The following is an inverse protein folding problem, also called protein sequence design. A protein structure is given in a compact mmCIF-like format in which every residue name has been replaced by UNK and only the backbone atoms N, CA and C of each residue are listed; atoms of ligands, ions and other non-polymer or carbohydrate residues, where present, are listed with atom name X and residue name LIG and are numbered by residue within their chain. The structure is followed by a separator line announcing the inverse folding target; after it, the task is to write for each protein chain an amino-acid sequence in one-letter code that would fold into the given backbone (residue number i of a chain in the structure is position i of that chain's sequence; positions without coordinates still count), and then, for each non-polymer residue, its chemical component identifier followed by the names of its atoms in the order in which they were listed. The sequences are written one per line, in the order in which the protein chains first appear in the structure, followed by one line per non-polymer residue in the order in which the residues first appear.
data_IF_948388768169
#
_entry.id   IF_948388768169
#
_cell.length_a   1.000
_cell.length_b   1.000
_cell.length_c   1.000
_cell.angle_alpha   90.00
_cell.angle_beta   90.00
_cell.angle_gamma   90.00
#
_symmetry.space_group_name_H-M   'P 1'
#
loop_
_entity.id
_entity.type
_entity.pdbx_description
1 polymer ?
#
# COMPACT_ATOMS: atom_id res chain seq x y z
N UNK A 1 25.32 -16.09 -21.99
CA UNK A 1 24.11 -15.68 -20.84
C UNK A 1 24.08 -17.56 -20.69
N UNK A 2 23.45 -17.75 -19.01
CA UNK A 2 23.67 -19.35 -18.50
C UNK A 2 22.11 -19.88 -18.44
N UNK A 3 22.02 -21.00 -18.98
CA UNK A 3 20.76 -21.63 -19.35
C UNK A 3 20.87 -22.84 -18.15
N UNK A 4 20.27 -22.80 -16.41
CA UNK A 4 20.29 -23.81 -15.85
C UNK A 4 19.25 -24.86 -16.05
N UNK A 5 18.62 -25.30 -16.95
CA UNK A 5 17.88 -26.18 -17.32
C UNK A 5 18.62 -27.05 -18.29
N UNK A 6 19.74 -26.43 -19.21
CA UNK A 6 20.12 -26.83 -20.50
C UNK A 6 21.92 -27.41 -19.35
N UNK A 7 22.05 -26.32 -18.61
CA UNK A 7 23.37 -26.77 -17.72
C UNK A 7 24.85 -26.37 -18.84
N UNK A 8 24.12 -25.32 -19.66
CA UNK A 8 25.03 -24.71 -20.77
C UNK A 8 25.21 -23.13 -20.69
N UNK A 9 26.01 -22.19 -21.16
CA UNK A 9 26.27 -21.34 -21.34
C UNK A 9 26.16 -20.64 -23.06
N UNK A 10 24.90 -20.41 -23.26
CA UNK A 10 24.19 -20.10 -24.58
C UNK A 10 25.35 -18.58 -25.00
N UNK A 11 26.17 -18.91 -26.06
CA UNK A 11 26.74 -17.68 -25.93
C UNK A 11 26.24 -16.51 -26.92
N UNK A 12 25.55 -15.79 -26.67
CA UNK A 12 24.20 -14.65 -26.50
C UNK A 12 25.01 -13.55 -27.42
N UNK A 13 24.67 -13.03 -28.97
CA UNK A 13 25.72 -12.28 -29.43
C UNK A 13 26.23 -10.82 -29.25
N UNK A 14 25.82 -10.36 -28.03
CA UNK A 14 25.85 -9.44 -27.53
C UNK A 14 27.52 -8.99 -26.59
N UNK A 15 28.65 -9.43 -27.87
CA UNK A 15 29.76 -9.18 -27.81
C UNK A 15 29.95 -7.29 -27.76
N UNK A 16 30.98 -7.31 -26.64
CA UNK A 16 31.10 -5.34 -26.77
C UNK A 16 29.71 -4.84 -26.32
N UNK A 17 29.22 -5.06 -25.71
CA UNK A 17 27.88 -4.46 -24.79
C UNK A 17 28.61 -3.06 -24.38
N UNK A 18 29.66 -2.83 -23.74
CA UNK A 18 30.34 -1.83 -23.15
C UNK A 18 31.50 -1.79 -23.85
N UNK A 19 32.21 -0.47 -23.71
CA UNK A 19 33.77 -0.33 -23.36
C UNK A 19 34.53 -0.82 -22.35
N UNK A 20 33.89 -0.63 -21.09
CA UNK A 20 34.91 -1.19 -19.66
C UNK A 20 33.97 -2.30 -19.50
N UNK A 21 34.45 -2.73 -18.16
CA UNK A 21 33.95 -3.74 -17.43
C UNK A 21 32.90 -3.59 -16.95
N UNK A 22 31.83 -4.14 -16.96
CA UNK A 22 30.21 -4.42 -16.34
C UNK A 22 30.63 -4.52 -14.63
N UNK A 23 30.01 -3.45 -14.45
CA UNK A 23 29.64 -3.46 -12.51
C UNK A 23 28.41 -3.79 -12.45
N UNK A 24 27.50 -3.54 -13.17
CA UNK A 24 25.66 -4.30 -12.69
C UNK A 24 25.40 -4.58 -13.40
N UNK A 25 24.75 -5.47 -13.35
CA UNK A 25 23.48 -6.34 -13.84
C UNK A 25 21.78 -6.40 -12.83
N UNK A 26 20.81 -6.31 -13.88
CA UNK A 26 19.61 -6.57 -13.07
C UNK A 26 18.63 -6.90 -14.55
N UNK A 27 18.15 -7.75 -14.04
CA UNK A 27 16.98 -8.37 -14.85
C UNK A 27 15.91 -7.74 -13.82
N UNK A 28 15.23 -7.04 -15.28
CA UNK A 28 13.24 -6.12 -15.10
C UNK A 28 12.57 -7.31 -15.75
N UNK A 29 11.41 -6.91 -15.63
CA UNK A 29 9.87 -6.82 -16.52
C UNK A 29 9.88 -8.45 -16.82
N UNK A 30 9.87 -9.56 -15.87
CA UNK A 30 9.73 -11.11 -16.05
C UNK A 30 10.56 -11.70 -16.95
N UNK A 31 12.27 -10.97 -17.03
CA UNK A 31 13.09 -11.26 -17.83
C UNK A 31 13.02 -11.09 -18.99
N UNK A 32 12.20 -10.06 -19.48
CA UNK A 32 12.69 -9.70 -21.26
C UNK A 32 13.23 -8.33 -21.02
N UNK A 33 13.97 -7.78 -19.96
CA UNK A 33 14.73 -6.61 -20.47
C UNK A 33 16.14 -6.98 -18.94
N UNK A 34 17.12 -6.48 -19.60
CA UNK A 34 18.11 -6.45 -18.98
C UNK A 34 18.47 -5.13 -18.70
N UNK A 35 19.37 -4.91 -17.43
CA UNK A 35 19.95 -3.35 -17.83
C UNK A 35 21.33 -3.76 -17.05
N UNK A 36 22.24 -3.11 -17.23
CA UNK A 36 23.86 -3.28 -17.25
C UNK A 36 24.29 -1.48 -17.25
N UNK A 37 25.24 -1.60 -16.29
CA UNK A 37 26.29 -0.39 -16.03
C UNK A 37 27.39 -0.69 -16.38
N UNK A 38 28.49 -0.17 -16.39
CA UNK A 38 29.94 0.30 -16.52
C UNK A 38 30.73 1.20 -16.35
N UNK A 39 32.08 0.97 -15.66
CA UNK A 39 32.88 2.15 -15.46
C UNK A 39 33.35 2.67 -16.63
N UNK A 40 32.71 2.62 -17.84
CA UNK A 40 32.54 3.90 -18.97
C UNK A 40 31.66 4.54 -18.89
N UNK A 41 30.78 4.74 -17.48
CA UNK A 41 30.00 5.80 -17.06
C UNK A 41 28.63 5.49 -17.87
N UNK A 42 28.52 4.58 -18.45
CA UNK A 42 27.65 4.17 -19.15
C UNK A 42 26.07 3.54 -18.97
N UNK A 43 25.05 3.50 -18.31
CA UNK A 43 23.71 2.57 -18.64
C UNK A 43 23.41 2.28 -19.88
N UNK A 44 22.85 0.77 -19.91
CA UNK A 44 22.02 0.60 -21.25
C UNK A 44 20.64 -0.16 -20.80
N UNK A 45 19.89 -0.82 -21.71
CA UNK A 45 18.67 -1.25 -21.42
C UNK A 45 18.68 -2.61 -22.85
N UNK A 46 18.64 -3.87 -22.45
CA UNK A 46 18.82 -4.97 -23.54
C UNK A 46 17.41 -5.65 -23.61
N UNK A 47 16.87 -5.79 -24.72
CA UNK A 47 15.49 -6.72 -24.88
C UNK A 47 16.14 -7.65 -24.47
N UNK A 48 15.62 -8.79 -24.47
CA UNK A 48 15.77 -10.09 -24.41
C UNK A 48 14.55 -11.00 -25.27
N UNK A 49 15.17 -11.48 -26.54
CA UNK A 49 14.08 -11.93 -27.44
C UNK A 49 14.87 -12.97 -28.17
N UNK A 50 14.28 -14.13 -28.19
CA UNK A 50 14.32 -15.21 -29.23
C UNK A 50 16.27 -15.49 -28.52
N UNK A 51 16.71 -15.42 -27.45
CA UNK A 51 17.62 -15.97 -27.54
C UNK A 51 18.82 -14.73 -27.81
N UNK A 52 18.28 -13.64 -28.41
CA UNK A 52 19.46 -12.29 -28.39
C UNK A 52 18.76 -11.48 -27.77
N UNK A 53 20.04 -10.58 -27.32
CA UNK A 53 20.08 -8.80 -26.96
C UNK A 53 20.29 -8.01 -27.45
N UNK A 54 19.25 -7.16 -27.39
CA UNK A 54 19.41 -6.21 -28.77
C UNK A 54 18.85 -4.93 -27.76
N UNK A 55 20.10 -3.92 -27.79
CA UNK A 55 20.05 -2.77 -27.29
C UNK A 55 19.13 -1.68 -27.38
N UNK A 56 18.63 -1.01 -26.26
CA UNK A 56 18.01 0.01 -26.36
C UNK A 56 18.19 1.30 -25.59
N UNK A 57 18.11 2.75 -26.58
CA UNK A 57 18.25 3.55 -25.60
C UNK A 57 17.86 4.03 -24.09
N UNK A 58 18.69 4.26 -23.23
CA UNK A 58 18.07 4.19 -21.71
C UNK A 58 17.47 5.89 -22.16
N UNK A 59 16.10 5.98 -22.14
CA UNK A 59 15.72 7.35 -22.18
C UNK A 59 15.12 8.43 -21.21
N UNK A 60 15.93 9.63 -20.44
CA UNK A 60 15.07 9.89 -19.29
C UNK A 60 13.52 10.88 -19.60
N UNK A 61 12.58 10.19 -20.51
CA UNK A 61 11.61 11.22 -21.12
C UNK A 61 10.75 11.40 -20.05
N UNK A 62 11.20 11.60 -18.95
CA UNK A 62 10.29 12.62 -17.86
C UNK A 62 10.75 14.32 -17.95
N UNK A 63 10.79 14.88 -18.90
CA UNK A 63 11.56 16.12 -19.10
C UNK A 63 11.17 17.31 -18.21
N UNK A 64 9.83 16.91 -17.51
CA UNK A 64 9.85 18.04 -16.30
C UNK A 64 10.47 17.39 -14.91
N UNK A 65 10.62 16.54 -14.66
CA UNK A 65 11.97 15.93 -13.67
C UNK A 65 13.81 16.20 -13.69
N UNK A 66 13.54 17.08 -14.41
CA UNK A 66 14.98 17.22 -14.95
C UNK A 66 15.14 18.75 -14.05
N UNK A 67 15.69 18.43 -12.59
CA UNK A 67 16.00 18.88 -11.92
C UNK A 67 17.66 18.66 -12.17
N UNK A 68 18.18 19.12 -13.39
CA UNK A 68 19.35 18.83 -13.90
C UNK A 68 19.96 19.65 -13.11
N UNK A 69 21.49 18.71 -11.97
CA UNK A 69 22.55 18.83 -11.53
C UNK A 69 23.24 18.33 -13.40
N UNK A 70 24.09 19.00 -13.56
CA UNK A 70 24.97 18.30 -14.70
C UNK A 70 25.78 17.10 -14.33
N UNK A 71 24.97 16.31 -13.89
CA UNK A 71 25.55 14.93 -13.49
C UNK A 71 26.70 14.41 -14.20
N UNK A 72 25.89 14.41 -15.31
CA UNK A 72 27.17 13.35 -16.54
C UNK A 72 28.36 13.75 -16.50
N UNK A 73 28.69 15.46 -16.31
CA UNK A 73 29.79 16.23 -16.33
C UNK A 73 30.89 16.29 -15.50
N UNK A 74 30.30 15.61 -14.16
CA UNK A 74 31.06 15.54 -12.75
C UNK A 74 31.66 14.22 -12.81
N UNK A 75 30.90 12.87 -13.15
CA UNK A 75 30.47 11.39 -13.36
C UNK A 75 31.53 10.68 -14.05
N UNK A 76 32.65 9.74 -13.84
CA UNK A 76 33.66 9.28 -14.35
C UNK A 76 33.18 7.65 -14.56
N UNK A 77 32.74 7.39 -13.78
CA UNK A 77 31.87 5.66 -13.58
C UNK A 77 31.07 5.23 -13.22
N UNK A 78 30.30 4.13 -13.12
CA UNK A 78 28.95 3.04 -12.61
C UNK A 78 29.50 2.10 -11.92
N UNK A 79 29.19 2.17 -10.90
CA UNK A 79 30.03 1.18 -9.78
C UNK A 79 28.11 -0.24 -9.56
N UNK A 80 27.45 0.17 -10.23
CA UNK A 80 26.18 -0.84 -9.78
C UNK A 80 24.91 -0.07 -9.96
N UNK A 81 23.77 -1.12 -10.11
CA UNK A 81 22.39 -0.63 -10.85
C UNK A 81 21.37 -1.58 -9.82
N UNK A 82 20.18 -0.64 -9.57
CA UNK A 82 19.02 -1.67 -9.15
C UNK A 82 18.02 -1.53 -9.81
N UNK A 83 16.85 -2.10 -10.03
CA UNK A 83 15.75 -1.84 -10.64
C UNK A 83 14.53 -1.74 -9.53
N UNK A 84 13.71 -0.65 -9.64
CA UNK A 84 12.62 -0.34 -8.42
C UNK A 84 11.84 -1.65 -8.65
N UNK A 85 11.46 -1.95 -7.49
CA UNK A 85 10.17 -2.76 -7.04
C UNK A 85 8.96 -2.81 -8.58
N UNK A 86 8.66 -1.49 -8.80
CA UNK A 86 7.54 -1.15 -9.74
C UNK A 86 8.10 -1.14 -10.89
N UNK A 87 9.56 -1.36 -10.66
CA UNK A 87 9.88 -0.94 -12.37
C UNK A 87 9.68 -0.11 -13.37
N UNK A 88 9.49 0.87 -12.41
CA UNK A 88 9.13 2.19 -13.57
C UNK A 88 10.83 3.08 -13.37
N UNK A 89 11.79 2.99 -12.91
CA UNK A 89 13.19 3.30 -12.00
C UNK A 89 13.76 2.80 -12.27
N UNK A 90 15.42 3.09 -12.43
CA UNK A 90 16.56 2.69 -12.35
C UNK A 90 16.98 3.10 -11.10
N UNK A 91 17.99 2.78 -10.30
CA UNK A 91 18.91 3.49 -9.50
C UNK A 91 20.13 3.04 -10.05
N UNK A 92 21.18 3.93 -10.30
CA UNK A 92 22.48 3.99 -10.32
C UNK A 92 23.20 4.39 -9.72
N UNK A 93 24.46 3.77 -9.19
CA UNK A 93 25.23 4.51 -8.69
C UNK A 93 26.51 4.90 -9.47
N UNK A 94 27.29 5.93 -9.11
CA UNK A 94 27.93 6.96 -9.52
C UNK A 94 29.07 7.61 -9.35
N UNK A 95 30.35 7.74 -9.30
CA UNK A 95 31.40 8.29 -8.77
C UNK A 95 31.35 9.66 -9.22
N UNK A 96 31.92 10.11 -8.39
CA UNK A 96 32.11 11.75 -8.81
C UNK A 96 33.66 12.06 -8.89
N UNK A 97 33.72 12.55 -10.57
CA UNK A 97 35.15 13.19 -10.23
C UNK A 97 35.46 14.10 -9.35
N UNK A 98 36.55 13.80 -8.64
CA UNK A 98 37.20 14.70 -7.64
C UNK A 98 37.97 16.02 -7.94
N UNK A 99 38.48 16.01 -9.29
CA UNK A 99 39.29 17.31 -10.26
C UNK A 99 37.78 18.48 -10.44
N UNK A 100 36.67 17.96 -10.51
CA UNK A 100 35.75 19.02 -10.83
C UNK A 100 35.41 19.30 -9.48
N UNK A 101 34.71 18.61 -8.78
CA UNK A 101 34.36 19.05 -6.97
C UNK A 101 35.16 20.26 -6.66
N UNK A 102 34.39 20.63 -5.74
CA UNK A 102 35.01 21.32 -4.63
C UNK A 102 35.87 21.15 -4.29
N UNK A 103 36.98 21.64 -3.62
CA UNK A 103 38.28 20.29 -3.32
C UNK A 103 38.17 21.27 -1.69
N UNK A 104 37.29 21.78 -1.25
CA UNK A 104 37.20 22.53 0.30
C UNK A 104 35.63 21.69 0.63
N UNK A 105 34.88 21.45 -0.07
CA UNK A 105 33.15 21.67 0.37
C UNK A 105 33.27 20.41 -0.16
N UNK A 106 32.98 19.53 -1.29
CA UNK A 106 32.47 18.57 -1.56
C UNK A 106 33.28 17.37 -2.05
N UNK A 107 34.75 17.55 -2.42
CA UNK A 107 35.54 16.43 -2.05
C UNK A 107 35.93 15.62 -1.24
N UNK A 108 35.32 16.43 -0.25
CA UNK A 108 35.92 15.66 1.01
C UNK A 108 34.46 14.30 1.38
N UNK A 109 33.95 14.80 1.07
CA UNK A 109 32.25 14.10 1.60
C UNK A 109 31.68 13.47 0.39
N UNK A 110 31.06 13.81 -0.65
CA UNK A 110 30.39 13.51 -1.77
C UNK A 110 31.35 12.32 -2.90
N UNK A 111 31.34 11.24 -1.93
CA UNK A 111 32.17 10.38 -2.92
C UNK A 111 31.51 9.73 -4.10
N UNK A 112 30.07 9.64 -3.95
CA UNK A 112 29.15 9.02 -4.97
C UNK A 112 28.08 9.60 -5.19
N UNK A 113 27.37 9.11 -5.99
CA UNK A 113 25.73 10.30 -6.42
C UNK A 113 24.51 8.76 -6.80
N UNK A 114 23.85 8.98 -6.48
CA UNK A 114 22.57 7.43 -6.99
C UNK A 114 22.08 8.66 -7.73
N UNK A 115 21.79 8.45 -9.46
CA UNK A 115 21.40 8.91 -10.17
C UNK A 115 19.98 7.89 -10.14
N UNK A 116 18.72 8.52 -10.47
CA UNK A 116 17.76 7.75 -10.68
C UNK A 116 17.41 8.10 -12.07
N UNK A 117 16.83 7.26 -12.94
CA UNK A 117 16.49 7.19 -13.93
C UNK A 117 15.17 6.38 -14.19
N UNK A 118 14.18 7.32 -14.79
CA UNK A 118 12.82 7.14 -15.08
C UNK A 118 12.59 5.99 -16.13
N UNK A 119 12.42 4.64 -16.30
CA UNK A 119 12.37 4.03 -17.22
C UNK A 119 10.57 3.37 -17.56
N UNK A 120 10.10 3.97 -16.93
CA UNK A 120 8.38 3.59 -17.20
C UNK A 120 7.91 4.09 -18.21
N UNK A 121 8.13 5.29 -19.34
CA UNK A 121 7.72 5.56 -20.45
C UNK A 121 8.89 4.90 -21.78
N UNK A 122 9.74 3.97 -21.30
CA UNK A 122 10.29 3.24 -22.52
C UNK A 122 9.23 1.93 -23.23
N UNK A 123 9.53 1.94 -24.08
CA UNK A 123 8.74 0.67 -25.10
C UNK A 123 9.34 -0.74 -24.73
N UNK A 124 8.41 -1.28 -24.41
CA UNK A 124 8.88 -2.37 -24.03
C UNK A 124 8.49 -3.56 -24.67
N UNK A 125 8.21 -3.58 -25.84
CA UNK A 125 7.71 -4.78 -26.74
C UNK A 125 6.38 -5.85 -26.37
N UNK A 126 5.96 -6.17 -24.82
CA UNK A 126 5.21 -6.42 -24.67
C UNK A 126 3.76 -6.15 -24.96
N UNK A 127 2.96 -7.03 -25.74
CA UNK A 127 1.66 -6.97 -25.83
C UNK A 127 1.22 -6.89 -24.65
N UNK A 128 0.75 -6.10 -23.98
CA UNK A 128 -0.61 -5.35 -22.71
C UNK A 128 -1.71 -5.86 -23.72
N UNK A 129 -2.20 -6.44 -22.82
CA UNK A 129 -3.86 -7.03 -22.93
C UNK A 129 -4.46 -5.73 -24.16
N UNK A 130 -5.27 -6.15 -25.14
CA UNK A 130 -5.44 -5.56 -26.52
C UNK A 130 -6.39 -4.00 -25.76
N UNK A 131 -6.72 -3.71 -24.90
CA UNK A 131 -7.65 -2.63 -24.80
C UNK A 131 -6.78 -1.62 -24.16
N UNK A 132 -5.65 -1.32 -24.17
CA UNK A 132 -4.93 -0.32 -23.45
C UNK A 132 -4.33 0.53 -24.66
N UNK A 133 -5.52 1.11 -25.38
CA UNK A 133 -5.02 2.47 -26.10
C UNK A 133 -5.11 3.47 -25.42
N UNK A 134 -4.47 4.13 -24.67
CA UNK A 134 -4.99 5.91 -24.61
C UNK A 134 -4.77 6.39 -25.66
N UNK A 135 -5.22 7.25 -26.96
CA UNK A 135 -5.56 8.26 -27.47
C UNK A 135 -5.11 9.39 -26.80
N UNK A 136 -4.41 9.93 -26.63
CA UNK A 136 -4.03 11.60 -26.69
C UNK A 136 -3.41 12.04 -28.20
N UNK A 137 -4.58 13.06 -28.73
CA UNK A 137 -3.89 13.37 -30.29
C UNK A 137 -2.14 14.04 -30.35
N UNK A 138 -1.22 14.29 -29.15
CA UNK A 138 -0.61 15.30 -29.72
C UNK A 138 0.71 14.77 -28.58
N UNK A 139 2.01 14.00 -28.84
CA UNK A 139 3.12 13.56 -28.70
C UNK A 139 2.89 12.08 -27.59
N UNK A 140 2.21 11.66 -28.32
CA UNK A 140 1.14 10.41 -27.29
C UNK A 140 2.25 8.55 -27.26
N UNK A 141 3.52 9.13 -27.77
CA UNK A 141 3.85 7.83 -27.78
C UNK A 141 4.43 7.41 -26.13
N UNK A 142 5.50 8.24 -25.66
CA UNK A 142 6.10 8.38 -24.27
C UNK A 142 4.49 7.80 -23.08
N UNK A 143 3.72 8.98 -23.35
CA UNK A 143 2.11 8.74 -22.22
C UNK A 143 1.35 7.02 -22.63
N UNK A 144 1.79 6.84 -23.55
CA UNK A 144 1.13 5.29 -23.63
C UNK A 144 1.85 4.30 -22.95
N UNK A 145 2.86 4.61 -23.16
CA UNK A 145 3.88 3.70 -22.48
C UNK A 145 4.00 3.73 -20.69
N UNK A 146 3.97 5.10 -20.30
CA UNK A 146 3.93 5.31 -18.92
C UNK A 146 2.59 4.55 -18.49
N UNK A 147 1.29 5.18 -19.34
CA UNK A 147 0.42 4.56 -18.58
C UNK A 147 0.18 2.88 -18.68
N UNK A 148 0.84 2.08 -19.62
CA UNK A 148 1.11 0.62 -19.83
C UNK A 148 1.75 0.10 -18.67
N UNK A 149 2.72 0.75 -18.28
CA UNK A 149 4.03 -0.08 -17.41
C UNK A 149 3.56 0.76 -15.72
N UNK A 150 2.97 1.99 -16.21
CA UNK A 150 2.54 1.60 -13.98
C UNK A 150 1.19 0.93 -14.28
N UNK A 151 0.35 0.15 -15.53
CA UNK A 151 -1.12 -0.45 -14.78
C UNK A 151 -0.20 -2.19 -14.44
N UNK A 152 0.62 -2.15 -15.70
CA UNK A 152 1.33 -4.04 -15.36
C UNK A 152 2.06 -3.73 -14.11
N UNK A 153 2.49 -2.66 -13.83
CA UNK A 153 3.17 -2.44 -12.37
C UNK A 153 1.91 -2.49 -11.06
N UNK A 154 1.16 -1.92 -11.09
CA UNK A 154 -0.12 -2.33 -10.33
C UNK A 154 -0.94 -3.41 -10.19
N UNK A 155 -0.96 -4.07 -11.57
CA UNK A 155 -1.66 -5.06 -11.43
C UNK A 155 -0.70 -6.59 -10.90
N UNK A 156 0.71 -6.25 -11.20
CA UNK A 156 1.60 -7.54 -10.40
C UNK A 156 1.63 -7.76 -8.95
N UNK A 157 1.31 -5.99 -8.05
CA UNK A 157 0.80 -5.69 -6.73
C UNK A 157 -0.70 -6.36 -6.45
N UNK A 158 -1.32 -6.74 -7.37
CA UNK A 158 -2.78 -7.60 -6.75
C UNK A 158 -2.44 -8.80 -6.09
N UNK A 159 -1.31 -9.63 -6.69
CA UNK A 159 -0.52 -10.45 -6.13
C UNK A 159 -0.31 -10.34 -4.40
N UNK A 160 -0.54 -11.22 -3.30
CA UNK A 160 -1.16 -11.37 -1.75
C UNK A 160 0.28 -11.41 -1.29
N UNK A 161 1.35 -12.15 -1.96
CA UNK A 161 2.48 -13.04 -1.55
C UNK A 161 3.34 -11.74 -1.70
N UNK A 162 3.25 -11.01 -2.22
CA UNK A 162 4.21 -9.36 -2.99
C UNK A 162 4.39 -8.48 -1.35
N UNK A 163 5.35 -8.25 -1.26
CA UNK A 163 5.13 -6.80 -0.26
C UNK A 163 4.92 -5.31 -1.16
N UNK A 164 3.97 -4.90 -0.48
CA UNK A 164 3.86 -3.34 -1.14
C UNK A 164 4.63 -2.33 -0.98
N UNK A 165 5.48 -2.35 -1.97
CA UNK A 165 6.79 -1.51 -2.40
C UNK A 165 6.08 -0.95 -3.32
N UNK A 166 5.37 0.58 -3.54
CA UNK A 166 5.13 1.39 -4.40
C UNK A 166 5.58 2.51 -4.30
N UNK A 167 6.46 2.68 -3.77
CA UNK A 167 6.95 4.52 -3.93
C UNK A 167 7.98 4.93 -5.22
N UNK A 168 7.92 4.13 -5.94
CA UNK A 168 8.52 4.61 -7.68
C UNK A 168 6.92 4.85 -8.52
N UNK A 169 6.44 3.86 -8.39
CA UNK A 169 4.80 4.33 -8.52
C UNK A 169 4.42 5.47 -8.31
N UNK A 170 3.85 5.42 -6.87
CA UNK A 170 3.14 6.58 -5.96
C UNK A 170 4.08 7.85 -6.92
N UNK A 171 5.45 7.39 -6.68
CA UNK A 171 6.34 9.06 -6.87
C UNK A 171 5.88 9.29 -8.31
N UNK A 172 5.98 8.55 -9.76
CA UNK A 172 5.92 8.57 -11.01
C UNK A 172 4.53 9.22 -11.37
N UNK A 173 3.33 8.55 -10.40
CA UNK A 173 1.95 8.97 -10.42
C UNK A 173 1.75 10.49 -9.99
N UNK A 174 2.54 10.53 -9.08
CA UNK A 174 2.52 12.08 -8.31
C UNK A 174 3.15 13.15 -9.22
N UNK A 175 4.26 12.90 -9.83
CA UNK A 175 4.99 13.84 -11.09
C UNK A 175 3.59 13.63 -12.15
N UNK A 176 3.18 12.76 -12.69
CA UNK A 176 2.19 12.71 -13.58
C UNK A 176 0.86 13.72 -13.48
N UNK A 177 0.52 13.96 -12.18
CA UNK A 177 -0.69 14.76 -11.18
C UNK A 177 -0.53 15.99 -11.49
N UNK A 178 1.28 16.49 -11.68
CA UNK A 178 1.68 17.87 -11.68
C UNK A 178 1.79 18.20 -13.16
N UNK A 179 2.36 17.39 -13.80
CA UNK A 179 2.39 17.26 -15.83
C UNK A 179 1.25 17.07 -16.24
N UNK A 180 0.53 16.28 -16.12
CA UNK A 180 -0.10 15.59 -16.86
C UNK A 180 -1.60 15.13 -16.10
N UNK A 181 -2.31 16.44 -15.46
CA UNK A 181 -3.39 15.49 -14.61
C UNK A 181 -4.47 15.07 -15.37
N UNK A 182 -4.74 15.92 -16.60
CA UNK A 182 -5.63 14.99 -17.57
C UNK A 182 -5.59 13.58 -17.54
N UNK A 183 -4.47 13.70 -18.07
CA UNK A 183 -3.27 11.70 -18.73
C UNK A 183 -3.85 11.01 -17.06
N UNK A 184 -3.50 11.66 -15.73
CA UNK A 184 -3.38 10.81 -15.04
C UNK A 184 -4.84 10.61 -14.31
N UNK A 185 -5.87 11.29 -14.70
CA UNK A 185 -7.02 11.12 -14.37
C UNK A 185 -7.44 9.78 -15.05
N UNK A 186 -7.65 9.96 -16.51
CA UNK A 186 -7.74 9.11 -17.67
C UNK A 186 -7.22 7.74 -16.98
N UNK A 187 -6.24 7.55 -16.70
CA UNK A 187 -5.39 6.36 -16.67
C UNK A 187 -5.96 5.98 -15.20
N UNK A 188 -6.06 6.77 -14.17
CA UNK A 188 -6.35 6.23 -12.91
C UNK A 188 -7.57 5.53 -13.03
N UNK A 189 -8.84 6.51 -13.99
CA UNK A 189 -10.32 5.94 -14.09
C UNK A 189 -10.34 5.05 -14.85
N UNK A 190 -9.05 4.49 -15.69
CA UNK A 190 -9.13 3.22 -16.91
C UNK A 190 -8.77 2.19 -15.68
N UNK A 191 -8.03 2.09 -15.05
CA UNK A 191 -7.23 1.35 -14.06
C UNK A 191 -8.46 1.31 -12.45
N UNK A 192 -9.14 1.55 -12.52
CA UNK A 192 -10.16 1.45 -11.12
C UNK A 192 -11.27 0.84 -12.18
N UNK A 193 -11.83 1.49 -13.32
CA UNK A 193 -12.58 0.08 -14.09
C UNK A 193 -12.31 -1.22 -13.92
N UNK A 194 -11.09 -1.32 -14.69
CA UNK A 194 -10.70 -2.58 -14.81
C UNK A 194 -10.36 -3.49 -12.81
N UNK A 195 -9.75 -3.03 -11.96
CA UNK A 195 -9.87 -3.33 -11.04
C UNK A 195 -11.53 -4.23 -10.37
N UNK A 196 -11.74 -3.22 -10.67
CA UNK A 196 -13.77 -3.39 -10.70
C UNK A 196 -14.04 -4.33 -11.32
N UNK A 197 -13.67 -4.88 -12.83
CA UNK A 197 -14.46 -5.63 -13.83
C UNK A 197 -15.41 -4.95 -14.01
N UNK A 198 -14.90 -3.97 -14.57
CA UNK A 198 -15.98 -3.29 -16.02
C UNK A 198 -15.76 -3.96 -17.33
N UNK A 199 -16.47 -4.99 -17.72
CA UNK A 199 -16.41 -5.47 -18.76
C UNK A 199 -17.06 -5.41 -19.87
N UNK A 200 -17.98 -3.90 -19.60
CA UNK A 200 -18.15 -3.18 -20.60
C UNK A 200 -19.12 -1.54 -20.79
N UNK A 201 -18.26 -0.70 -20.07
CA UNK A 201 -18.90 0.61 -19.67
C UNK A 201 -18.07 1.49 -20.17
N UNK A 202 -18.07 2.14 -21.03
CA UNK A 202 -17.24 3.46 -21.27
C UNK A 202 -18.46 4.92 -20.75
N UNK A 203 -19.45 4.24 -19.79
CA UNK A 203 -20.06 5.55 -18.85
C UNK A 203 -19.39 5.58 -17.98
N UNK A 204 -18.36 6.84 -16.95
CA UNK A 204 -17.75 7.32 -16.38
C UNK A 204 -18.95 7.29 -14.70
N UNK A 205 -20.16 7.12 -14.85
CA UNK A 205 -21.44 7.53 -14.37
C UNK A 205 -21.74 6.03 -13.44
N UNK A 206 -21.19 5.60 -12.98
CA UNK A 206 -21.69 4.35 -11.94
C UNK A 206 -22.43 4.72 -10.67
N UNK A 207 -23.73 4.37 -10.46
CA UNK A 207 -24.22 4.16 -9.64
C UNK A 207 -23.51 4.24 -8.30
N UNK A 208 -24.11 4.74 -7.17
CA UNK A 208 -22.85 4.85 -6.39
C UNK A 208 -23.54 2.64 -5.38
N UNK A 209 -24.71 2.25 -5.81
CA UNK A 209 -25.35 0.72 -5.52
C UNK A 209 -24.52 -0.05 -6.38
N UNK A 210 -23.97 0.01 -7.58
CA UNK A 210 -23.26 -0.64 -8.58
C UNK A 210 -21.94 -0.70 -8.12
N UNK A 211 -21.33 0.64 -7.42
CA UNK A 211 -20.06 0.62 -6.76
C UNK A 211 -19.53 -0.27 -5.68
N UNK A 212 -20.91 0.09 -4.73
CA UNK A 212 -20.86 -0.77 -3.58
C UNK A 212 -20.34 -2.62 -3.64
N UNK A 213 -21.23 -2.61 -4.75
CA UNK A 213 -21.40 -4.49 -4.71
C UNK A 213 -20.43 -5.02 -5.96
N UNK A 214 -19.50 -3.91 -6.45
CA UNK A 214 -18.03 -4.39 -6.79
C UNK A 214 -16.84 -4.43 -5.89
N UNK A 215 -17.09 -3.18 -5.09
CA UNK A 215 -15.85 -3.03 -4.37
C UNK A 215 -16.00 -4.54 -3.45
N UNK A 216 -17.58 -5.24 -2.47
CA UNK A 216 -17.11 -6.54 -1.84
C UNK A 216 -16.59 -7.53 -2.67
N UNK A 217 -16.53 -7.40 -4.09
CA UNK A 217 -16.24 -8.58 -4.77
C UNK A 217 -14.73 -8.07 -4.95
N UNK A 218 -14.15 -7.42 -4.88
CA UNK A 218 -12.97 -6.93 -5.31
C UNK A 218 -11.75 -7.86 -4.43
N UNK A 219 -10.54 -8.51 -4.32
CA UNK A 219 -9.62 -8.80 -3.06
C UNK A 219 -9.44 -7.76 -2.31
N UNK A 220 -9.12 -8.36 -0.91
CA UNK A 220 -8.25 -7.46 -0.13
C UNK A 220 -7.40 -6.47 -0.35
N UNK A 221 -6.43 -7.05 -1.56
CA UNK A 221 -5.57 -6.49 -1.97
C UNK A 221 -5.46 -5.64 -3.17
N UNK A 222 -6.44 -5.66 -3.93
CA UNK A 222 -6.81 -4.33 -4.94
C UNK A 222 -7.74 -3.51 -4.00
N UNK A 223 -8.50 -3.61 -2.64
CA UNK A 223 -8.45 -2.72 -1.93
C UNK A 223 -7.74 -1.98 -1.48
N UNK A 224 -6.22 -2.61 -0.72
CA UNK A 224 -5.29 -1.74 -0.44
C UNK A 224 -4.72 -0.75 -1.24
N UNK A 225 -4.34 -1.20 -2.88
CA UNK A 225 -3.79 -0.40 -3.67
C UNK A 225 -4.71 0.65 -4.08
N UNK A 226 -6.17 0.32 -4.29
CA UNK A 226 -6.82 1.68 -4.03
C UNK A 226 -6.68 2.72 -2.67
N UNK A 227 -6.74 2.24 -1.57
CA UNK A 227 -6.61 2.89 -0.80
C UNK A 227 -5.65 4.15 -0.71
N UNK A 228 -4.03 2.81 -1.16
CA UNK A 228 -3.19 3.73 -1.17
C UNK A 228 -3.24 4.98 -2.56
N UNK A 229 -3.55 4.59 -3.47
CA UNK A 229 -3.32 5.46 -4.78
C UNK A 229 -4.52 6.89 -4.26
N UNK A 230 -5.77 6.17 -4.02
CA UNK A 230 -6.59 7.60 -3.29
C UNK A 230 -5.65 8.72 -2.20
N UNK A 231 -5.23 7.82 -1.37
CA UNK A 231 -4.81 8.96 -0.44
C UNK A 231 -3.17 9.46 -0.96
N UNK A 232 -2.61 8.57 -1.43
CA UNK A 232 -1.00 9.30 -2.07
C UNK A 232 -1.17 10.47 -3.11
N UNK A 233 -1.83 10.01 -4.16
CA UNK A 233 -2.59 10.51 -5.11
C UNK A 233 -3.23 11.63 -5.71
N UNK A 234 -4.63 10.76 -5.56
CA UNK A 234 -5.71 11.74 -5.86
C UNK A 234 -6.08 12.61 -4.79
N UNK A 235 -6.27 11.84 -3.59
CA UNK A 235 -6.50 13.18 -2.53
C UNK A 235 -4.95 13.66 -1.58
N UNK A 236 -4.33 13.96 -2.27
CA UNK A 236 -2.92 14.59 -1.78
C UNK A 236 -2.52 16.09 -1.16
N UNK A 237 -3.46 16.34 -2.03
CA UNK A 237 -3.29 18.06 -1.33
C UNK A 237 -4.65 18.14 -0.88
N UNK A 238 -5.37 17.53 -0.10
CA UNK A 238 -6.07 17.76 0.35
C UNK A 238 -6.10 17.24 2.40
N UNK A 239 -5.40 18.27 2.91
CA UNK A 239 -5.19 17.65 4.48
C UNK A 239 -6.33 16.76 4.99
N UNK A 240 -5.88 15.76 5.96
CA UNK A 240 -6.71 15.10 6.36
C UNK A 240 -8.25 15.42 6.79
N UNK A 241 -9.32 15.01 6.64
CA UNK A 241 -10.79 15.18 6.76
C UNK A 241 -10.97 16.29 8.06
N UNK A 242 -10.66 17.39 7.83
CA UNK A 242 -11.62 18.12 9.18
C UNK A 242 -12.77 18.39 8.43
N UNK A 243 -14.12 18.04 9.91
CA UNK A 243 -15.42 17.98 9.95
C UNK A 243 -15.41 19.38 9.47
N UNK A 244 -15.95 19.83 8.65
CA UNK A 244 -16.23 21.92 8.89
C UNK A 244 -16.05 22.58 7.71
N UNK A 245 -14.51 22.21 7.06
CA UNK A 245 -14.55 22.98 6.10
C UNK A 245 -15.14 23.29 4.31
N UNK A 246 -15.53 25.02 3.79
CA UNK A 246 -16.32 25.40 3.38
C UNK A 246 -16.04 24.63 1.91
N UNK A 247 -17.13 23.79 1.17
CA UNK A 247 -16.91 22.81 -0.07
C UNK A 247 -16.70 23.85 -1.59
N UNK A 248 -15.67 24.07 -2.13
CA UNK A 248 -15.35 24.04 -3.36
C UNK A 248 -15.96 22.46 -4.37
N UNK A 249 -17.06 22.37 -4.06
CA UNK A 249 -17.55 21.26 -4.96
C UNK A 249 -16.82 20.52 -5.96
N UNK A 250 -16.04 19.73 -6.08
CA UNK A 250 -15.34 19.18 -7.54
C UNK A 250 -15.63 17.95 -7.11
N UNK A 251 -16.39 17.45 -8.41
CA UNK A 251 -16.96 16.36 -8.66
C UNK A 251 -16.21 15.13 -8.52
N UNK A 252 -14.72 14.85 -9.06
CA UNK A 252 -13.99 14.46 -9.45
C UNK A 252 -13.56 13.73 -7.77
N UNK A 253 -13.06 15.16 -6.78
CA UNK A 253 -12.99 15.21 -5.54
C UNK A 253 -13.59 13.94 -4.90
N UNK A 254 -14.82 14.35 -5.16
CA UNK A 254 -16.26 13.66 -4.68
C UNK A 254 -16.00 12.15 -4.69
N UNK A 255 -15.45 11.89 -5.55
CA UNK A 255 -16.09 10.24 -6.38
C UNK A 255 -14.24 9.89 -5.94
N UNK A 256 -13.37 10.17 -5.87
CA UNK A 256 -12.07 9.63 -4.71
C UNK A 256 -12.37 9.50 -3.55
N UNK A 257 -13.36 10.42 -3.24
CA UNK A 257 -13.26 10.48 -1.66
C UNK A 257 -14.23 9.37 -1.28
N UNK A 258 -15.13 9.14 -2.23
CA UNK A 258 -16.39 8.17 -2.06
C UNK A 258 -15.22 7.03 -1.84
N UNK A 259 -14.22 6.40 -2.87
CA UNK A 259 -14.21 5.34 -3.04
C UNK A 259 -13.04 4.80 -2.24
N UNK A 260 -12.68 6.07 -1.80
CA UNK A 260 -12.22 5.87 -0.58
C UNK A 260 -12.68 5.45 0.64
N UNK A 261 -13.61 5.89 1.37
CA UNK A 261 -14.74 5.75 2.09
C UNK A 261 -15.39 4.26 1.70
N UNK A 262 -15.50 4.17 1.14
CA UNK A 262 -16.18 2.76 0.28
C UNK A 262 -15.13 1.55 0.52
N UNK A 263 -13.97 2.12 -0.26
CA UNK A 263 -13.20 0.83 -0.18
C UNK A 263 -12.87 0.88 1.77
N UNK A 264 -12.25 1.95 2.35
CA UNK A 264 -12.17 1.35 3.54
C UNK A 264 -13.28 0.62 4.59
N UNK A 265 -14.58 0.98 4.29
CA UNK A 265 -15.61 0.47 4.91
C UNK A 265 -15.57 -1.16 4.36
N UNK A 266 -15.41 -1.52 3.57
CA UNK A 266 -15.36 -3.00 3.11
C UNK A 266 -14.01 -3.58 3.75
N UNK A 267 -12.99 -3.01 3.62
CA UNK A 267 -11.84 -3.32 4.49
C UNK A 267 -12.15 -3.45 6.07
N UNK A 268 -12.61 -2.72 6.64
CA UNK A 268 -13.28 -2.67 7.93
C UNK A 268 -13.95 -4.28 8.21
N UNK A 269 -15.39 -4.17 7.04
CA UNK A 269 -16.07 -4.82 7.53
C UNK A 269 -15.64 -6.84 7.37
N UNK A 270 -14.62 -6.36 6.59
CA UNK A 270 -13.60 -7.90 6.49
C UNK A 270 -13.03 -8.06 7.78
N UNK A 271 -12.36 -7.07 8.08
CA UNK A 271 -11.36 -7.44 9.00
C UNK A 271 -12.19 -7.77 10.46
N UNK A 272 -13.28 -7.32 10.74
CA UNK A 272 -14.30 -7.42 11.93
C UNK A 272 -15.00 -8.63 11.72
N UNK A 273 -15.31 -9.24 10.18
CA UNK A 273 -15.82 -10.00 9.84
C UNK A 273 -14.56 -11.80 9.89
N UNK A 274 -13.22 -11.71 9.36
CA UNK A 274 -12.19 -12.13 9.99
C UNK A 274 -11.80 -12.76 11.28
N UNK A 275 -12.06 -11.48 11.99
CA UNK A 275 -12.11 -11.20 13.87
C UNK A 275 -12.85 -12.32 14.10
N UNK A 276 -14.13 -11.83 13.98
CA UNK A 276 -14.90 -12.98 14.49
C UNK A 276 -14.92 -14.34 14.23
N UNK A 277 -14.83 -14.53 12.79
CA UNK A 277 -14.65 -16.07 12.37
C UNK A 277 -13.26 -16.60 13.30
N UNK A 278 -12.38 -16.34 13.82
CA UNK A 278 -11.37 -16.36 14.00
C UNK A 278 -11.79 -16.78 15.35
N UNK A 279 -12.91 -15.85 16.28
CA UNK A 279 -13.39 -16.32 17.91
C UNK A 279 -13.83 -17.70 17.81
N UNK A 280 -14.79 -17.47 16.93
CA UNK A 280 -15.52 -18.83 16.79
C UNK A 280 -14.68 -20.22 16.54
N UNK A 281 -13.71 -20.15 15.51
CA UNK A 281 -12.42 -21.27 15.21
C UNK A 281 -12.06 -21.54 16.27
N UNK A 282 -11.74 -20.56 16.95
CA UNK A 282 -10.62 -20.88 18.12
C UNK A 282 -11.37 -22.11 19.26
N UNK A 283 -12.61 -21.50 19.66
CA UNK A 283 -14.05 -22.38 20.11
C UNK A 283 -13.96 -23.60 19.66
N UNK A 284 -14.03 -24.21 19.01
CA UNK A 284 -14.22 -25.18 17.96
C UNK A 284 -13.26 -26.16 18.37
N UNK A 285 -11.52 -25.63 18.00
CA UNK A 285 -10.36 -25.81 18.60
C UNK A 285 -10.18 -26.12 19.74
N UNK A 286 -10.87 -25.59 20.82
CA UNK A 286 -10.62 -25.77 22.19
C UNK A 286 -11.43 -26.84 22.76
N UNK A 287 -12.69 -27.19 22.08
CA UNK A 287 -13.88 -27.69 22.16
C UNK A 287 -12.95 -29.11 21.83
N UNK A 288 -12.24 -29.61 20.72
CA UNK A 288 -11.80 -30.74 20.30
C UNK A 288 -10.30 -31.19 21.13
N UNK A 289 -9.94 -30.35 21.86
CA UNK A 289 -8.52 -30.75 22.87
C UNK A 289 -7.53 -30.05 22.69
N UNK A 290 -7.40 -29.22 21.00
CA UNK A 290 -5.90 -29.10 20.54
C UNK A 290 -5.59 -27.74 21.47
N UNK A 291 -4.34 -27.62 22.23
CA UNK A 291 -3.22 -26.38 22.42
C UNK A 291 -3.33 -25.63 21.10
N UNK A 292 -3.74 -24.45 21.89
CA UNK A 292 -3.79 -23.09 21.33
C UNK A 292 -2.39 -22.02 21.07
N UNK A 293 -1.27 -22.91 22.21
CA UNK A 293 0.01 -22.06 22.47
C UNK A 293 0.80 -21.47 21.23
N UNK A 294 0.99 -19.96 21.00
CA UNK A 294 1.32 -20.08 19.58
C UNK A 294 0.31 -18.89 18.48
N UNK A 295 -0.88 -18.93 18.66
CA UNK A 295 -1.48 -18.89 17.70
C UNK A 295 -2.38 -17.33 18.02
N UNK A 296 -2.30 -16.24 17.13
CA UNK A 296 -2.93 -14.82 16.99
C UNK A 296 -4.11 -14.47 18.15
N UNK A 297 -3.69 -14.04 18.79
CA UNK A 297 -4.52 -13.73 20.19
C UNK A 297 -5.97 -12.58 19.42
N UNK A 298 -7.07 -12.39 19.04
CA UNK A 298 -7.91 -11.27 19.09
C UNK A 298 -8.60 -10.56 20.02
N UNK A 299 -8.27 -9.43 20.00
CA UNK A 299 -8.92 -8.33 20.81
C UNK A 299 -9.74 -7.36 20.33
N UNK A 300 -10.31 -6.71 20.93
CA UNK A 300 -11.26 -5.34 20.49
C UNK A 300 -12.65 -6.16 20.13
N UNK A 301 -12.95 -6.91 20.37
CA UNK A 301 -14.14 -8.07 19.95
C UNK A 301 -15.44 -6.61 20.24
N UNK A 302 -15.49 -6.70 21.81
CA UNK A 302 -16.82 -5.25 22.18
C UNK A 302 -17.04 -4.30 21.48
N UNK A 303 -15.26 -3.48 21.14
CA UNK A 303 -15.87 -2.37 20.59
C UNK A 303 -15.94 -2.71 18.65
N UNK A 304 -15.83 -4.14 18.27
CA UNK A 304 -15.98 -4.33 17.07
C UNK A 304 -17.79 -5.20 17.08
N UNK A 305 -18.22 -5.28 17.89
CA UNK A 305 -19.74 -5.48 18.24
C UNK A 305 -20.42 -4.66 18.50
N UNK A 306 -19.85 -3.27 19.05
CA UNK A 306 -20.25 -1.99 19.20
C UNK A 306 -20.64 -1.57 17.66
N UNK A 307 -19.05 -1.19 17.08
CA UNK A 307 -19.52 -0.87 15.46
C UNK A 307 -20.18 -1.72 14.39
N UNK A 308 -20.81 -2.77 14.85
CA UNK A 308 -21.81 -3.80 13.72
C UNK A 308 -23.15 -3.22 14.30
N UNK A 309 -23.01 -2.92 15.88
CA UNK A 309 -24.41 -2.18 16.22
C UNK A 309 -24.61 -0.95 15.52
N UNK A 310 -24.05 -0.20 15.17
CA UNK A 310 -24.02 1.37 14.89
C UNK A 310 -24.17 1.45 13.20
N UNK A 311 -23.68 0.41 12.94
CA UNK A 311 -23.63 0.40 11.28
C UNK A 311 -25.15 -0.96 10.70
N UNK A 312 -25.69 -0.97 11.74
CA UNK A 312 -26.67 -2.25 11.17
C UNK A 312 -27.43 -2.02 9.87
N UNK A 313 -27.67 -0.95 9.62
CA UNK A 313 -27.96 -0.59 8.39
C UNK A 313 -27.56 -1.27 7.01
N UNK A 314 -25.73 -0.92 6.93
CA UNK A 314 -25.18 -1.05 6.02
C UNK A 314 -24.04 -2.22 5.94
N UNK A 315 -24.24 -3.12 7.30
CA UNK A 315 -23.40 -4.40 7.33
C UNK A 315 -24.14 -4.97 6.60
N UNK A 316 -23.64 -6.26 5.85
CA UNK A 316 -23.76 -7.49 5.29
C UNK A 316 -24.43 -8.55 6.32
N UNK A 317 -25.64 -9.18 6.04
CA UNK A 317 -26.48 -10.21 7.20
C UNK A 317 -25.25 -11.62 7.48
N UNK A 318 -24.09 -11.77 6.88
CA UNK A 318 -23.52 -12.74 7.29
C UNK A 318 -22.73 -11.94 8.17
N UNK A 319 -22.10 -10.84 8.57
CA UNK A 319 -21.55 -10.20 9.53
C UNK A 319 -22.94 -10.05 10.76
N UNK A 320 -23.69 -9.46 10.72
CA UNK A 320 -24.89 -9.98 11.46
C UNK A 320 -25.09 -11.24 12.35
N UNK A 321 -24.72 -12.07 11.15
CA UNK A 321 -24.89 -13.89 11.70
C UNK A 321 -23.96 -14.10 12.25
N UNK A 322 -22.64 -14.00 12.14
CA UNK A 322 -21.46 -13.95 12.43
C UNK A 322 -21.62 -12.85 14.22
N UNK A 323 -22.06 -12.30 14.29
CA UNK A 323 -21.88 -11.42 15.89
C UNK A 323 -22.85 -11.73 16.48
N UNK A 324 -24.42 -12.51 16.09
CA UNK A 324 -25.67 -13.08 16.58
C UNK A 324 -24.67 -14.80 17.30
N UNK A 325 -23.86 -15.11 16.68
CA UNK A 325 -23.32 -16.32 17.25
C UNK A 325 -22.21 -15.93 18.01
N UNK A 326 -21.68 -14.84 17.99
CA UNK A 326 -20.50 -14.00 18.85
C UNK A 326 -20.72 -14.26 20.00
N UNK A 327 -22.23 -13.61 20.12
CA UNK A 327 -23.23 -13.09 21.56
C UNK A 327 -24.03 -14.43 21.85
N UNK A 328 -23.89 -15.79 21.39
CA UNK A 328 -24.00 -16.92 21.81
C UNK A 328 -23.26 -17.52 22.72
N UNK A 329 -22.08 -17.43 22.50
CA UNK A 329 -20.99 -17.51 23.19
C UNK A 329 -21.31 -17.47 25.14
N UNK A 330 -21.77 -16.31 25.38
CA UNK A 330 -21.54 -15.60 26.53
C UNK A 330 -20.77 -15.40 27.11
N UNK A 331 -20.54 -16.36 28.34
CA UNK A 331 -19.00 -16.41 29.36
C UNK A 331 -18.10 -16.94 29.02
N UNK A 332 -18.05 -17.87 27.54
CA UNK A 332 -17.35 -18.42 27.39
C UNK A 332 -16.70 -17.88 26.15
N UNK A 333 -16.48 -16.57 26.01
CA UNK A 333 -15.61 -15.76 24.78
C UNK A 333 -14.63 -14.91 25.84
N UNK A 334 -14.39 -15.05 27.08
CA UNK A 334 -13.76 -14.84 27.88
C UNK A 334 -12.18 -15.81 27.98
N UNK A 335 -12.44 -17.05 27.14
CA UNK A 335 -11.66 -17.63 27.14
C UNK A 335 -10.76 -18.10 25.97
N UNK A 336 -11.10 -17.43 25.06
CA UNK A 336 -10.67 -17.06 23.58
C UNK A 336 -10.06 -15.95 22.85
N UNK A 337 -10.53 -14.93 23.96
CA UNK A 337 -10.62 -13.16 23.71
C UNK A 337 -10.25 -12.66 24.56
N UNK A 338 -10.08 -11.18 24.38
CA UNK A 338 -10.32 -10.21 25.23
C UNK A 338 -11.67 -9.70 24.70
N UNK A 339 -12.17 -9.57 25.89
CA UNK A 339 -13.75 -9.20 25.54
C UNK A 339 -13.89 -7.87 27.31
N UNK A 340 -13.87 -6.71 26.56
CA UNK A 340 -13.84 -5.74 27.63
C UNK A 340 -15.16 -4.43 26.93
N UNK A 341 -16.12 -3.94 27.55
CA UNK A 341 -16.93 -3.66 26.90
C UNK A 341 -16.65 -1.92 27.17
N UNK A 342 -16.00 -2.22 28.73
CA UNK A 342 -15.79 -0.59 28.94
C UNK A 342 -14.33 -0.08 28.85
N UNK A 343 -14.18 0.94 27.85
CA UNK A 343 -12.76 1.54 27.83
C UNK A 343 -12.89 2.98 29.24
N UNK A 344 -11.60 3.41 29.83
CA UNK A 344 -11.41 4.38 30.19
C UNK A 344 -10.42 5.11 29.47
N UNK A 345 -10.38 6.66 29.68
CA UNK A 345 -9.51 7.51 29.36
C UNK A 345 -8.01 7.21 30.36
N UNK A 346 -7.15 7.09 29.68
CA UNK A 346 -5.95 7.07 30.26
C UNK A 346 -5.15 8.38 31.21
N UNK A 347 -5.87 9.32 30.63
CA UNK A 347 -5.51 10.78 31.40
C UNK A 347 -6.40 10.86 32.24
N UNK A 348 -7.25 11.13 32.60
CA UNK A 348 -8.34 11.17 33.65
C UNK A 348 -9.54 10.15 33.96
N UNK A 349 -8.93 8.80 33.91
CA UNK A 349 -9.93 7.76 34.39
C UNK A 349 -11.85 7.94 33.74
N UNK A 350 -11.67 9.12 33.08
CA UNK A 350 -13.81 8.61 32.63
C UNK A 350 -13.61 7.83 31.76
N UNK A 351 -14.77 7.29 32.04
CA UNK A 351 -15.53 6.24 31.23
C UNK A 351 -15.31 7.09 29.63
N UNK A 352 -15.08 6.13 28.75
CA UNK A 352 -14.89 6.10 26.86
C UNK A 352 -15.83 6.05 26.61
N UNK A 353 -17.16 6.23 25.73
CA UNK A 353 -18.21 5.54 24.96
C UNK A 353 -17.17 5.05 23.41
N UNK A 354 -17.85 4.01 22.82
CA UNK A 354 -17.31 3.71 21.56
C UNK A 354 -18.52 4.53 20.43
N UNK A 355 -18.06 5.32 19.84
CA UNK A 355 -18.63 6.49 19.17
C UNK A 355 -17.96 6.62 17.64
N UNK A 356 -16.66 6.27 17.45
CA UNK A 356 -16.23 6.34 16.40
C UNK A 356 -15.21 4.89 16.14
N UNK A 357 -15.09 4.21 15.23
CA UNK A 357 -13.99 3.25 15.25
C UNK A 357 -12.00 3.90 15.28
N UNK A 358 -12.20 5.60 14.87
CA UNK A 358 -10.75 6.00 14.48
C UNK A 358 -10.40 7.01 15.56
N UNK A 359 -11.55 7.63 16.12
CA UNK A 359 -10.93 8.57 17.22
C UNK A 359 -12.22 8.29 18.44
N UNK A 360 -11.78 9.11 19.76
CA UNK A 360 -12.89 9.03 20.88
C UNK A 360 -12.44 9.83 21.66
N UNK A 361 -13.51 10.27 22.58
CA UNK A 361 -13.55 11.46 23.59
C UNK A 361 -14.04 10.87 24.62
N UNK A 362 -13.05 11.15 25.38
CA UNK A 362 -13.74 10.98 27.24
C UNK A 362 -15.27 11.63 27.52
N UNK A 363 -15.42 11.17 28.12
CA UNK A 363 -16.57 11.82 29.24
C UNK A 363 -16.39 12.42 29.76
N UNK A 364 -16.83 13.74 29.70
CA UNK A 364 -17.11 14.71 30.52
C UNK A 364 -17.68 14.12 32.18
N UNK A 365 -16.83 14.24 33.14
CA UNK A 365 -17.83 14.27 34.85
C UNK A 365 -18.70 15.27 34.58
N UNK A 366 -19.85 14.69 35.03
CA UNK A 366 -21.30 15.59 35.55
C UNK A 366 -21.07 16.83 34.65
N UNK A 367 -22.86 17.16 34.56
CA UNK A 367 -23.48 18.65 33.66
C UNK A 367 -23.06 19.25 34.18
N UNK A 368 -23.02 19.22 35.65
CA UNK A 368 -22.53 20.37 36.84
C UNK A 368 -21.31 21.14 36.54
N UNK A 369 -20.01 21.16 35.87
CA UNK A 369 -19.03 21.46 35.75
C UNK A 369 -18.61 22.32 34.48
N UNK A 370 -18.09 23.19 34.43
CA UNK A 370 -17.54 23.79 32.83
C UNK A 370 -17.23 22.80 32.36
N UNK A 371 -16.99 22.96 31.40
CA UNK A 371 -16.37 21.88 29.99
C UNK A 371 -14.90 21.59 30.80
N UNK A 372 -14.71 20.14 31.28
CA UNK A 372 -13.11 19.51 31.75
C UNK A 372 -12.48 19.32 29.96
N UNK A 373 -11.79 19.86 29.63
CA UNK A 373 -11.18 19.62 27.91
C UNK A 373 -11.44 18.07 27.78
N UNK A 374 -12.48 17.53 26.84
CA UNK A 374 -12.07 16.23 26.25
C UNK A 374 -11.01 16.15 26.11
N UNK A 375 -10.05 14.67 26.47
CA UNK A 375 -9.15 14.38 25.69
C UNK A 375 -9.70 13.50 24.75
N UNK A 376 -8.85 13.69 23.36
CA UNK A 376 -9.06 12.94 21.95
C UNK A 376 -8.11 12.02 21.86
N UNK A 377 -8.86 10.91 21.94
CA UNK A 377 -8.00 9.59 21.92
C UNK A 377 -8.10 8.75 20.40
N UNK A 378 -6.71 8.53 20.35
CA UNK A 378 -6.72 7.48 18.83
C UNK A 378 -6.92 6.17 18.95
N UNK A 379 -8.22 5.23 18.10
CA UNK A 379 -7.96 4.04 18.39
C UNK A 379 -7.41 3.26 17.50
N UNK A 380 -6.88 2.08 17.99
CA UNK A 380 -6.54 0.73 17.38
C UNK A 380 -7.27 0.18 15.39
N UNK A 381 -6.45 0.78 14.29
CA UNK A 381 -7.14 0.74 13.55
C UNK A 381 -7.30 -1.00 13.05
N UNK A 382 -6.66 -1.86 13.78
CA UNK A 382 -6.64 -3.46 14.08
C UNK A 382 -7.71 -4.13 14.62
N UNK A 383 -7.92 -3.30 15.94
CA UNK A 383 -8.88 -3.57 16.85
C UNK A 383 -9.77 -2.90 17.36
N UNK A 384 -10.08 -1.74 17.17
CA UNK A 384 -10.46 -0.23 17.64
C UNK A 384 -10.92 -0.11 18.90
N UNK A 385 -10.08 -0.60 19.32
CA UNK A 385 -9.56 -0.10 20.96
C UNK A 385 -9.01 1.44 20.96
N UNK A 386 -9.03 1.77 22.27
CA UNK A 386 -8.39 3.09 22.20
C UNK A 386 -6.39 2.22 22.59
N UNK A 387 -5.88 3.15 21.81
CA UNK A 387 -4.17 2.93 21.50
C UNK A 387 -3.67 3.06 23.03
N UNK A 388 -3.01 2.05 23.49
CA UNK A 388 -2.02 2.05 24.58
C UNK A 388 -0.93 3.03 24.32
N UNK A 389 -1.27 4.11 25.79
CA UNK A 389 -0.23 4.96 25.99
C UNK A 389 1.40 5.07 26.56
N UNK A 390 1.32 3.29 26.86
CA UNK A 390 2.09 2.91 27.97
C UNK A 390 3.08 1.83 26.74
N UNK A 391 2.40 1.34 25.68
CA UNK A 391 3.25 0.67 24.64
C UNK A 391 3.37 1.25 23.27
N UNK A 392 4.77 0.81 22.67
CA UNK A 392 5.23 1.09 22.05
C UNK A 392 4.15 1.06 20.55
N UNK A 393 3.03 2.15 19.88
CA UNK A 393 2.25 1.74 19.10
C UNK A 393 2.90 2.03 17.52
N UNK A 394 2.40 1.23 16.45
CA UNK A 394 2.39 1.45 15.22
C UNK A 394 2.00 2.15 14.99
N UNK A 395 2.08 3.04 13.43
CA UNK A 395 1.49 4.43 13.32
C UNK A 395 1.54 3.86 11.31
N UNK A 396 0.81 3.92 10.36
CA UNK A 396 0.48 3.96 9.13
C UNK A 396 1.18 5.54 8.29
N UNK A 397 2.49 5.44 7.87
CA UNK A 397 2.60 6.60 7.20
C UNK A 397 1.80 6.97 5.56
N UNK A 398 0.74 5.95 5.49
CA UNK A 398 -0.51 6.18 4.50
C UNK A 398 -1.38 6.71 4.74
N UNK A 399 -1.94 6.25 5.54
CA UNK A 399 -3.13 6.52 6.74
C UNK A 399 -3.03 6.96 7.78
N UNK A 400 -2.07 7.27 8.42
CA UNK A 400 -1.67 8.01 9.31
C UNK A 400 -2.61 7.36 10.61
N UNK A 401 -2.77 6.01 10.37
CA UNK A 401 -3.77 4.83 11.66
C UNK A 401 -2.88 4.79 12.28
N UNK A 402 -3.52 4.67 13.77
CA UNK A 402 -2.70 4.14 14.90
C UNK A 402 -2.89 2.61 14.83
N UNK A 403 -1.82 1.75 15.43
CA UNK A 403 -1.98 -0.06 15.40
C UNK A 403 -1.00 -0.54 16.64
N UNK A 404 -2.04 -0.48 17.41
CA UNK A 404 -1.42 -1.11 18.80
C UNK A 404 -1.39 -2.52 19.24
N UNK A 405 -2.21 -3.26 17.89
CA UNK A 405 -2.27 -4.48 18.20
C UNK A 405 -2.27 -5.62 16.44
N UNK A 406 -1.53 -5.66 16.27
CA UNK A 406 -1.32 -6.21 15.43
C UNK A 406 -2.30 -7.78 14.47
N UNK A 407 -2.71 -7.76 13.20
CA UNK A 407 -3.24 -8.12 12.31
C UNK A 407 -2.52 -9.31 11.67
N UNK A 408 -2.91 -11.16 11.49
CA UNK A 408 -2.01 -12.04 11.32
C UNK A 408 -1.82 -11.98 9.82
N UNK A 409 -0.85 -12.44 9.29
CA UNK A 409 -0.44 -12.47 7.94
C UNK A 409 -1.32 -12.65 6.66
N UNK A 410 -2.24 -14.18 7.68
CA UNK A 410 -3.63 -14.82 6.48
C UNK A 410 -4.15 -13.55 6.33
N UNK A 411 -4.48 -12.78 6.84
CA UNK A 411 -5.55 -11.73 6.87
C UNK A 411 -4.97 -11.04 5.15
N UNK A 412 -4.02 -10.51 5.00
CA UNK A 412 -3.80 -10.25 4.15
C UNK A 412 -3.26 -10.55 2.64
N UNK A 413 -3.30 -11.97 2.90
CA UNK A 413 -2.95 -12.78 1.95
C UNK A 413 -4.11 -13.81 1.66
N UNK A 414 -5.17 -13.11 1.80
CA UNK A 414 -7.24 -13.87 1.48
C UNK A 414 -7.21 -13.46 0.34
N UNK A 415 -7.64 -14.84 -0.50
CA UNK A 415 -7.88 -14.52 -2.46
C UNK A 415 -9.29 -14.24 -2.07
N UNK A 416 -10.12 -14.82 -1.07
CA UNK A 416 -11.64 -14.34 -1.20
C UNK A 416 -12.20 -13.49 0.25
N UNK A 417 -13.40 -13.29 -0.01
CA UNK A 417 -13.54 -12.66 1.26
C UNK A 417 -14.29 -12.94 2.22
N UNK A 418 -14.01 -12.91 3.81
CA UNK A 418 -14.31 -13.74 4.89
C UNK A 418 -16.31 -14.06 5.19
N UNK A 419 -16.48 -12.97 4.21
CA UNK A 419 -18.45 -12.98 4.17
C UNK A 419 -18.69 -13.52 2.88
N UNK A 420 -18.08 -14.43 2.04
CA UNK A 420 -18.29 -15.06 1.01
C UNK A 420 -19.33 -16.59 1.57
N UNK A 421 -20.25 -16.65 1.44
CA UNK A 421 -21.14 -18.07 2.04
C UNK A 421 -20.26 -19.55 1.78
N UNK A 422 -19.34 -19.46 0.81
CA UNK A 422 -18.47 -20.65 0.46
C UNK A 422 -17.64 -20.88 1.16
N UNK A 423 -17.52 -20.16 2.57
CA UNK A 423 -16.42 -20.47 3.41
C UNK A 423 -16.77 -21.73 4.57
N UNK A 424 -16.54 -22.78 4.31
CA UNK A 424 -17.13 -23.36 5.07
C UNK A 424 -16.37 -23.39 6.33
N UNK A 425 -16.51 -23.26 7.37
CA UNK A 425 -16.05 -23.62 9.10
C UNK A 425 -14.37 -24.17 8.89
N UNK A 426 -13.55 -24.23 7.90
CA UNK A 426 -12.38 -25.37 7.76
C UNK A 426 -11.46 -24.32 7.39
N UNK A 427 -11.23 -23.76 8.93
CA UNK A 427 -9.51 -23.70 8.78
C UNK A 427 -8.93 -21.96 7.83
N UNK A 428 -9.92 -20.74 9.10
CA UNK A 428 -8.54 -19.54 9.16
C UNK A 428 -7.35 -20.33 9.38
N UNK A 429 -6.33 -20.29 8.98
CA UNK A 429 -5.04 -20.80 9.61
C UNK A 429 -4.88 -19.57 10.26
N UNK A 430 -5.40 -19.74 12.08
CA UNK A 430 -4.99 -18.51 13.38
C UNK A 430 -3.55 -18.89 13.48
N UNK A 431 -2.84 -19.87 13.06
CA UNK A 431 -1.26 -19.89 13.83
C UNK A 431 -0.61 -19.14 12.70
N UNK A 432 -0.65 -18.74 11.71
CA UNK A 432 -0.19 -17.57 10.96
C UNK A 432 0.31 -16.18 12.18
N UNK A 433 1.79 -15.80 12.29
CA UNK A 433 2.03 -14.64 12.92
C UNK A 433 1.56 -13.39 12.74
N UNK A 434 1.82 -12.51 13.60
CA UNK A 434 1.10 -11.65 13.74
C UNK A 434 2.18 -10.41 12.71
N UNK A 435 1.62 -9.28 11.52
CA UNK A 435 2.55 -8.61 10.71
C UNK A 435 2.52 -6.75 11.08
N UNK A 436 3.52 -6.64 11.25
CA UNK A 436 3.41 -5.13 11.32
C UNK A 436 2.90 -4.35 9.80
N UNK A 437 2.10 -4.10 9.34
CA UNK A 437 0.86 -4.23 8.18
C UNK A 437 -0.14 -3.20 8.52
N UNK A 438 -0.52 -2.38 7.78
CA UNK A 438 -1.65 -1.39 7.91
C UNK A 438 -3.05 -2.15 7.25
N UNK A 439 -4.27 -2.34 8.40
CA UNK A 439 -5.24 -3.07 7.57
C UNK A 439 -5.77 -2.28 6.38
N UNK A 440 -5.77 -1.32 6.27
CA UNK A 440 -6.57 -0.55 5.46
C UNK A 440 -5.30 0.25 4.10
N UNK A 441 -3.84 -0.25 4.14
CA UNK A 441 -3.23 -0.19 3.05
C UNK A 441 -2.60 -1.12 2.80
N UNK A 442 -2.24 -1.88 3.88
CA UNK A 442 -1.32 -3.25 3.83
C UNK A 442 0.01 -3.23 3.67
N UNK A 443 0.57 -1.82 3.32
CA UNK A 443 1.91 -1.02 3.70
C UNK A 443 2.46 -1.33 5.47
N UNK A 444 3.92 -1.40 5.17
CA UNK A 444 4.38 -1.38 6.50
C UNK A 444 4.58 -0.49 7.67
N UNK A 445 3.85 -0.96 8.99
CA UNK A 445 3.40 0.15 9.98
C UNK A 445 5.30 0.40 10.52
N UNK A 446 5.72 1.79 10.71
CA UNK A 446 6.17 2.25 11.38
C UNK A 446 6.28 2.74 12.78
N UNK A 447 6.88 1.50 13.80
CA UNK A 447 7.24 1.66 15.09
C UNK A 447 7.20 3.64 15.82
N UNK A 448 6.16 3.88 16.02
CA UNK A 448 6.32 5.03 16.91
C UNK A 448 6.43 4.79 17.98
N UNK A 449 8.38 5.48 19.20
CA UNK A 449 8.41 5.70 20.32
C UNK A 449 7.71 6.94 20.94
N UNK A 450 7.30 6.08 21.89
CA UNK A 450 6.18 7.53 22.54
C UNK A 450 6.90 8.49 22.93
N UNK A 451 6.63 9.70 22.81
CA UNK A 451 6.99 10.67 22.67
C UNK A 451 7.52 11.49 24.26
N UNK A 452 7.50 10.84 25.12
CA UNK A 452 8.06 10.96 26.20
C UNK A 452 9.23 10.01 26.43
N UNK A 453 9.74 9.22 25.62
CA UNK A 453 11.01 8.40 25.28
C UNK A 453 12.10 9.04 24.49
N UNK A 454 11.48 9.91 23.75
CA UNK A 454 12.51 11.32 23.09
C UNK A 454 12.88 12.64 23.82
N UNK A 455 12.28 12.31 25.00
CA UNK A 455 12.67 13.85 25.85
C UNK A 455 14.12 13.67 26.24
N UNK A 456 14.76 14.56 25.45
CA UNK A 456 16.56 14.34 26.25
C UNK A 456 16.84 15.43 27.08
N UNK A 457 15.15 15.90 27.91
CA UNK A 457 15.47 16.72 29.30
C UNK A 457 15.42 15.36 30.02
N UNK A 458 16.45 15.39 30.89
CA UNK A 458 16.18 14.61 32.19
C UNK A 458 15.79 15.48 33.40
N UNK A 459 14.95 14.19 34.21
CA UNK A 459 13.83 14.74 35.42
C UNK A 459 14.64 14.97 36.23
#
# INVERSE_FOLDING_TARGET
MWDPCRNKIENTSACHAHDQVVTGLSWGLDGHCLYSCSQDNSAHCWIFEKLKLEGIPVHTNFQELKESTDLPKVSDQCFGLSIAPGQLMIAVVRTLDQNLLDQMYQARTEKAVVEFIWIGGQFLGLPLDKGIYICSPQSGTNFLWWGSNIFWSLKKYENGERGLILWDIIVALQVLKKSAPTFLETLMHKWVSSLLSYDQCDSIIISHRSRNDMISKASLRKLHLLNIVCRKVMLSDHPQYSPGGEEGNNAATDLWTNLLVSSETELRKRLVAFTFAAVLGRISYLRKGVSNDNRWFPVGIAQMDSWVSMNSGEVHNELKSLKSRIKDLGSRIDSVCEYSVEETCPYCSAPVRFESPDVALCGSGDSAMVPAERHRLSRCAASMRLCSVLQPAWHCTCCGGMVDKLVPETFFTMTASPLDANHGSESLCLSAPAVPLCPFCGITLQRSTPAFLLSVSPL
#
